data_IF_117404425274
#
_entry.id   IF_117404425274
#
_cell.length_a   1.000
_cell.length_b   1.000
_cell.length_c   1.000
_cell.angle_alpha   90.00
_cell.angle_beta   90.00
_cell.angle_gamma   90.00
#
_symmetry.space_group_name_H-M   'P 1'
#
loop_
_entity.id
_entity.type
_entity.pdbx_description
1 polymer ?
#
# COMPACT_ATOMS: atom_id res chain seq x y z
N UNK A 1 -102.46 -21.14 -1.26
CA UNK A 1 -103.93 -21.16 -1.58
C UNK A 1 -104.47 -21.17 -0.56
N UNK A 2 -105.03 -19.77 -0.66
CA UNK A 2 -106.07 -19.16 0.63
C UNK A 2 -107.29 -19.00 -0.23
N UNK A 3 -108.38 -20.48 -0.20
CA UNK A 3 -109.40 -20.36 -0.38
C UNK A 3 -110.68 -19.86 0.72
N UNK A 4 -111.01 -18.84 0.33
CA UNK A 4 -112.18 -18.06 1.44
C UNK A 4 -112.01 -16.40 1.68
N UNK A 5 -111.30 -15.82 0.74
CA UNK A 5 -111.22 -14.32 0.99
C UNK A 5 -112.27 -13.84 0.16
N UNK A 6 -112.53 -12.15 0.51
CA UNK A 6 -113.27 -11.50 -0.11
C UNK A 6 -113.23 -11.06 -1.06
N UNK A 7 -112.16 -11.59 -1.87
CA UNK A 7 -112.01 -11.28 -3.14
C UNK A 7 -112.12 -12.28 -4.49
N UNK A 8 -111.54 -12.11 -5.44
CA UNK A 8 -111.95 -13.12 -6.78
C UNK A 8 -111.18 -12.69 -7.62
N UNK A 9 -110.40 -13.30 -8.64
CA UNK A 9 -109.54 -12.95 -9.41
C UNK A 9 -110.57 -12.54 -10.88
N UNK A 10 -110.05 -11.44 -11.38
CA UNK A 10 -110.56 -11.01 -12.53
C UNK A 10 -109.44 -11.59 -13.65
N UNK A 11 -109.75 -12.28 -14.55
CA UNK A 11 -109.01 -12.79 -15.65
C UNK A 11 -108.78 -12.04 -16.75
N UNK A 12 -110.12 -11.05 -17.04
CA UNK A 12 -109.67 -10.14 -17.91
C UNK A 12 -109.06 -8.66 -18.02
N UNK A 13 -108.86 -8.26 -16.17
CA UNK A 13 -107.98 -7.13 -15.69
C UNK A 13 -106.94 -7.40 -15.63
N UNK A 14 -106.63 -9.19 -14.85
CA UNK A 14 -104.97 -9.51 -14.42
C UNK A 14 -104.96 -8.60 -13.17
N UNK A 15 -106.09 -8.75 -12.04
CA UNK A 15 -106.08 -8.29 -11.07
C UNK A 15 -107.38 -8.74 -9.64
N UNK A 16 -107.11 -8.66 -8.84
CA UNK A 16 -108.59 -9.36 -7.36
C UNK A 16 -109.66 -7.89 -7.45
N UNK A 17 -110.46 -8.72 -7.71
CA UNK A 17 -111.95 -7.45 -7.18
C UNK A 17 -112.47 -8.24 -6.19
N UNK A 18 -113.37 -7.58 -5.67
CA UNK A 18 -114.24 -7.90 -4.29
C UNK A 18 -115.40 -8.09 -5.38
N UNK A 19 -116.33 -9.24 -4.04
CA UNK A 19 -117.30 -10.51 -4.90
C UNK A 19 -118.63 -9.24 -4.36
N UNK A 20 -118.97 -9.17 -5.97
CA UNK A 20 -120.52 -8.32 -5.67
C UNK A 20 -121.41 -9.41 -6.00
N UNK A 21 -122.72 -9.18 -4.38
CA UNK A 21 -123.56 -10.19 -4.74
C UNK A 21 -125.15 -9.15 -5.53
N UNK A 22 -125.84 -9.97 -6.24
CA UNK A 22 -126.96 -9.19 -6.87
C UNK A 22 -128.01 -10.26 -6.65
N UNK A 23 -128.95 -9.38 -5.83
CA UNK A 23 -130.44 -9.75 -5.59
C UNK A 23 -131.30 -10.31 -6.42
N UNK A 24 -131.80 -11.19 -6.83
CA UNK A 24 -133.30 -11.48 -8.00
C UNK A 24 -134.16 -10.53 -7.96
N UNK A 25 -134.80 -10.28 -6.61
CA UNK A 25 -135.97 -9.28 -7.40
C UNK A 25 -135.94 -7.81 -6.94
N UNK A 26 -134.78 -7.01 -6.96
CA UNK A 26 -134.54 -5.43 -6.85
C UNK A 26 -133.29 -5.32 -7.49
N UNK A 27 -132.40 -6.02 -7.93
CA UNK A 27 -131.48 -5.63 -8.80
C UNK A 27 -130.16 -5.04 -8.29
N UNK A 28 -130.34 -4.23 -6.93
CA UNK A 28 -129.22 -3.20 -6.26
C UNK A 28 -128.33 -4.22 -5.78
N UNK A 29 -127.03 -3.51 -6.27
CA UNK A 29 -125.56 -3.86 -5.88
C UNK A 29 -125.30 -4.11 -4.59
N UNK A 30 -124.85 -5.31 -3.66
CA UNK A 30 -124.50 -5.16 -2.48
C UNK A 30 -123.02 -5.51 -2.03
N UNK A 31 -121.98 -5.35 -1.92
CA UNK A 31 -120.93 -5.79 -1.57
C UNK A 31 -121.23 -6.36 -0.16
N UNK A 32 -120.39 -7.96 -0.65
CA UNK A 32 -120.59 -8.83 0.53
C UNK A 32 -119.59 -8.62 1.96
N UNK A 33 -119.90 -8.48 2.97
CA UNK A 33 -119.35 -8.30 3.95
C UNK A 33 -119.81 -9.22 4.68
N UNK A 34 -118.64 -9.96 4.79
CA UNK A 34 -118.79 -11.54 5.75
C UNK A 34 -118.69 -10.80 7.70
N UNK A 35 -120.16 -10.82 8.02
CA UNK A 35 -120.55 -10.71 9.43
C UNK A 35 -119.92 -11.68 10.31
N UNK A 36 -118.87 -11.18 10.65
CA UNK A 36 -118.02 -12.59 11.47
C UNK A 36 -116.95 -12.08 12.78
N UNK A 37 -117.93 -11.57 13.54
CA UNK A 37 -116.64 -11.76 15.07
C UNK A 37 -115.28 -10.87 15.59
N UNK A 38 -115.68 -9.45 15.60
CA UNK A 38 -115.30 -8.35 16.54
C UNK A 38 -114.51 -9.01 17.95
N UNK A 39 -115.25 -9.76 18.28
CA UNK A 39 -114.58 -10.76 19.49
C UNK A 39 -113.22 -11.64 19.86
N UNK A 40 -114.01 -12.28 18.29
CA UNK A 40 -112.37 -13.33 18.34
C UNK A 40 -111.29 -12.95 16.87
N UNK A 41 -111.53 -11.88 16.71
CA UNK A 41 -110.67 -10.60 16.02
C UNK A 41 -109.51 -10.14 16.81
N UNK A 42 -109.82 -9.94 18.52
CA UNK A 42 -108.80 -9.29 18.97
C UNK A 42 -107.64 -10.06 19.66
N UNK A 43 -108.22 -11.89 20.24
CA UNK A 43 -107.64 -12.43 20.21
C UNK A 43 -106.22 -13.23 19.40
N UNK A 44 -106.91 -12.97 18.29
CA UNK A 44 -105.97 -13.27 16.78
C UNK A 44 -105.32 -12.03 16.40
N UNK A 45 -105.49 -10.90 17.00
CA UNK A 45 -104.51 -9.92 16.73
C UNK A 45 -103.46 -9.63 17.74
N UNK A 46 -104.00 -9.86 19.01
CA UNK A 46 -103.28 -10.00 20.07
C UNK A 46 -101.77 -11.16 19.71
N UNK A 47 -102.00 -12.23 19.49
CA UNK A 47 -101.28 -13.55 18.97
C UNK A 47 -100.50 -12.97 17.66
N UNK A 48 -101.08 -12.34 16.76
CA UNK A 48 -100.64 -12.05 15.78
C UNK A 48 -99.28 -10.96 15.77
N UNK A 49 -99.75 -9.80 16.64
CA UNK A 49 -98.97 -8.91 17.75
C UNK A 49 -97.54 -9.68 18.17
N UNK A 50 -97.85 -10.44 18.55
CA UNK A 50 -96.81 -11.43 19.24
C UNK A 50 -95.67 -12.07 18.53
N UNK A 51 -96.46 -12.73 17.72
CA UNK A 51 -95.41 -12.92 16.80
C UNK A 51 -94.76 -12.29 15.77
N UNK A 52 -95.58 -10.52 15.64
CA UNK A 52 -94.79 -9.53 15.16
C UNK A 52 -93.64 -9.12 16.03
N UNK A 53 -93.70 -8.94 17.18
CA UNK A 53 -92.65 -8.46 18.12
C UNK A 53 -91.61 -9.60 17.99
N UNK A 54 -91.60 -10.88 17.76
CA UNK A 54 -91.13 -12.23 18.17
C UNK A 54 -90.30 -11.75 17.04
N UNK A 55 -90.91 -11.69 15.62
CA UNK A 55 -89.60 -11.56 14.61
C UNK A 55 -89.32 -10.14 15.08
N UNK A 56 -89.52 -9.28 15.32
CA UNK A 56 -88.85 -8.00 15.16
C UNK A 56 -87.59 -8.23 16.35
N UNK A 57 -87.65 -8.74 17.23
CA UNK A 57 -86.94 -9.01 18.29
C UNK A 57 -86.18 -10.25 17.63
N UNK A 58 -86.18 -10.91 16.83
CA UNK A 58 -85.29 -12.29 16.51
C UNK A 58 -84.48 -11.34 14.91
N UNK A 59 -85.14 -10.80 14.03
CA UNK A 59 -84.19 -9.88 13.07
C UNK A 59 -83.74 -9.54 13.40
N UNK A 60 -84.19 -8.02 14.49
CA UNK A 60 -82.67 -6.97 15.59
C UNK A 60 -81.62 -7.96 16.16
N UNK A 61 -81.74 -9.12 16.64
CA UNK A 61 -80.78 -10.02 17.39
C UNK A 61 -79.93 -10.91 16.03
N UNK A 62 -80.79 -10.47 15.03
CA UNK A 62 -79.91 -11.60 14.10
C UNK A 62 -78.67 -10.30 13.34
N UNK A 63 -79.38 -8.93 13.05
CA UNK A 63 -78.56 -7.69 12.60
C UNK A 63 -77.37 -7.42 13.35
N UNK A 64 -78.11 -7.14 14.92
CA UNK A 64 -76.58 -7.51 15.89
C UNK A 64 -75.75 -7.75 15.66
N UNK A 65 -76.17 -9.49 15.82
CA UNK A 65 -74.90 -10.68 15.43
C UNK A 65 -74.18 -10.57 14.19
N UNK A 66 -74.97 -9.66 13.00
CA UNK A 66 -74.09 -9.74 11.98
C UNK A 66 -72.76 -8.32 11.94
N UNK A 67 -73.88 -7.39 12.16
CA UNK A 67 -73.06 -6.30 12.18
C UNK A 67 -71.74 -6.35 13.74
N UNK A 68 -72.16 -7.04 14.78
CA UNK A 68 -71.05 -7.44 15.34
C UNK A 68 -70.21 -8.33 14.89
N UNK A 69 -70.11 -9.32 13.88
CA UNK A 69 -69.06 -9.95 13.45
C UNK A 69 -68.65 -9.22 12.21
N UNK A 70 -68.74 -8.33 11.55
CA UNK A 70 -68.61 -7.85 10.54
C UNK A 70 -67.20 -6.96 11.30
N UNK A 71 -67.99 -5.95 12.36
CA UNK A 71 -67.17 -4.99 13.21
C UNK A 71 -65.78 -5.35 12.93
N UNK A 72 -66.27 -6.99 13.94
CA UNK A 72 -65.01 -7.68 14.11
C UNK A 72 -63.55 -7.67 13.42
N UNK A 73 -64.53 -8.54 12.67
CA UNK A 73 -63.83 -8.57 11.27
C UNK A 73 -62.83 -7.78 10.47
N UNK A 74 -63.65 -6.46 10.27
CA UNK A 74 -63.02 -5.62 9.82
C UNK A 74 -61.54 -4.72 11.21
N UNK A 75 -62.10 -4.83 12.04
CA UNK A 75 -61.34 -4.45 13.39
C UNK A 75 -59.72 -5.52 13.40
N UNK A 76 -59.95 -6.95 13.39
CA UNK A 76 -59.12 -7.38 13.02
C UNK A 76 -58.49 -7.50 11.97
N UNK A 77 -58.87 -7.15 10.52
CA UNK A 77 -57.92 -7.01 9.60
C UNK A 77 -57.30 -5.45 9.50
N UNK A 78 -57.81 -4.32 9.76
CA UNK A 78 -57.29 -3.52 9.99
C UNK A 78 -55.77 -3.50 11.78
N UNK A 79 -56.11 -4.18 12.86
CA UNK A 79 -54.83 -3.96 13.50
C UNK A 79 -53.90 -4.97 12.73
N UNK A 80 -54.46 -5.63 11.59
CA UNK A 80 -53.09 -6.69 11.22
C UNK A 80 -52.79 -5.87 10.27
N UNK A 81 -53.51 -5.25 9.36
CA UNK A 81 -52.58 -4.38 8.89
C UNK A 81 -51.63 -3.11 8.96
N UNK A 82 -51.78 -2.51 10.41
CA UNK A 82 -51.56 -1.90 11.11
C UNK A 82 -50.12 -2.39 11.37
N UNK A 83 -50.12 -3.66 11.83
CA UNK A 83 -49.01 -3.90 12.53
C UNK A 83 -48.11 -4.77 11.28
N UNK A 84 -48.71 -4.54 10.08
CA UNK A 84 -47.67 -5.40 8.77
C UNK A 84 -46.82 -3.46 8.24
N UNK A 85 -47.65 -2.64 8.59
CA UNK A 85 -47.28 -1.63 8.49
C UNK A 85 -46.34 -0.69 9.06
N UNK A 86 -46.48 -1.37 9.86
CA UNK A 86 -45.33 -1.24 11.68
C UNK A 86 -43.96 -1.72 11.17
N UNK A 87 -44.23 -2.73 10.89
CA UNK A 87 -43.19 -3.81 10.38
C UNK A 87 -42.47 -3.29 9.20
N UNK A 88 -43.29 -3.34 8.16
CA UNK A 88 -42.26 -2.45 6.98
C UNK A 88 -41.58 -1.32 6.93
N UNK A 89 -42.07 -0.46 8.36
CA UNK A 89 -41.71 1.17 8.43
C UNK A 89 -40.46 0.74 9.10
N UNK A 90 -40.39 -0.15 10.35
CA UNK A 90 -39.03 -0.75 11.05
C UNK A 90 -38.09 -1.39 9.86
N UNK A 91 -38.58 -1.96 8.75
CA UNK A 91 -37.59 -2.22 8.15
C UNK A 91 -37.04 -1.46 6.57
N UNK A 92 -37.60 -0.83 6.61
CA UNK A 92 -37.14 1.17 5.67
C UNK A 92 -36.25 1.61 6.86
N UNK A 93 -36.97 2.16 7.74
CA UNK A 93 -35.65 2.56 8.78
C UNK A 93 -34.66 1.79 9.17
N UNK A 94 -34.59 0.91 9.45
CA UNK A 94 -33.01 0.00 9.40
C UNK A 94 -32.40 -0.40 8.19
N UNK A 95 -32.94 -0.11 6.99
CA UNK A 95 -32.31 -0.30 5.78
C UNK A 95 -32.16 0.90 5.10
N UNK A 96 -32.56 1.87 6.22
CA UNK A 96 -31.99 3.67 5.81
C UNK A 96 -30.92 3.65 6.70
N UNK A 97 -30.98 3.19 7.63
CA UNK A 97 -29.93 3.57 8.76
C UNK A 97 -28.36 3.06 7.93
N UNK A 98 -28.75 1.74 7.36
CA UNK A 98 -27.62 0.37 7.08
C UNK A 98 -26.68 1.29 5.81
N UNK A 99 -27.91 1.77 4.94
CA UNK A 99 -27.52 2.41 3.78
C UNK A 99 -26.70 3.62 4.47
N UNK A 100 -27.14 4.31 5.27
CA UNK A 100 -26.52 5.72 5.69
C UNK A 100 -24.76 5.25 5.94
N UNK A 101 -25.09 4.97 6.85
CA UNK A 101 -23.97 4.01 7.58
C UNK A 101 -22.74 3.56 6.61
N UNK A 102 -23.07 2.66 5.91
CA UNK A 102 -22.08 2.35 4.66
C UNK A 102 -21.88 3.71 3.63
N UNK A 103 -22.77 4.51 3.64
CA UNK A 103 -22.06 5.43 2.64
C UNK A 103 -21.40 6.84 3.18
N UNK A 104 -21.40 6.99 4.58
CA UNK A 104 -21.02 7.66 5.73
C UNK A 104 -19.04 6.80 5.39
N UNK A 105 -19.16 4.85 6.04
CA UNK A 105 -17.60 4.69 5.68
C UNK A 105 -16.91 5.07 4.76
N UNK A 106 -18.29 5.13 2.86
CA UNK A 106 -17.49 4.75 1.83
C UNK A 106 -16.88 5.87 1.52
N UNK A 107 -17.64 7.49 1.96
CA UNK A 107 -16.16 8.77 2.13
C UNK A 107 -15.68 8.71 2.80
N UNK A 108 -15.53 8.49 3.92
CA UNK A 108 -14.46 8.33 5.08
C UNK A 108 -13.23 7.38 4.35
N UNK A 109 -13.54 6.29 3.90
CA UNK A 109 -12.55 5.09 3.13
C UNK A 109 -11.83 6.28 2.00
N UNK A 110 -12.76 6.25 1.28
CA UNK A 110 -12.43 7.78 -0.26
C UNK A 110 -11.49 8.37 0.22
N UNK A 111 -11.59 9.10 1.35
CA UNK A 111 -11.05 10.24 1.92
C UNK A 111 -9.50 10.14 2.23
N UNK A 112 -9.63 8.81 2.97
CA UNK A 112 -8.03 8.24 3.79
C UNK A 112 -7.31 7.51 2.38
N UNK A 113 -8.17 7.40 1.20
CA UNK A 113 -7.48 6.57 -0.07
C UNK A 113 -6.77 7.58 -0.84
N UNK A 114 -7.38 8.99 -0.69
CA UNK A 114 -6.82 9.96 -1.48
C UNK A 114 -5.61 10.68 -0.74
N UNK A 115 -5.63 11.08 0.75
CA UNK A 115 -4.59 11.21 1.68
C UNK A 115 -3.75 10.47 1.21
N UNK A 116 -3.94 8.62 1.41
CA UNK A 116 -3.03 7.70 1.35
C UNK A 116 -2.01 7.80 -0.28
N UNK A 117 -2.99 7.99 -1.16
CA UNK A 117 -2.42 8.69 -2.37
C UNK A 117 -1.40 9.69 -2.43
N UNK A 118 -1.99 10.83 -2.14
CA UNK A 118 -0.88 12.14 -1.83
C UNK A 118 0.51 11.78 -1.31
N UNK A 119 0.47 11.48 0.18
CA UNK A 119 1.36 10.97 0.74
C UNK A 119 2.81 10.23 -0.19
N UNK A 120 1.48 8.90 -1.08
CA UNK A 120 2.85 7.76 -1.22
C UNK A 120 3.26 8.96 -2.19
N UNK A 121 2.61 9.26 -3.32
CA UNK A 121 3.42 10.47 -4.22
C UNK A 121 4.59 11.44 -3.64
N UNK A 122 4.23 12.24 -2.74
CA UNK A 122 5.38 12.54 -2.17
C UNK A 122 6.62 12.03 -2.10
N UNK A 123 6.27 10.74 -1.03
CA UNK A 123 7.54 9.88 -0.73
C UNK A 123 8.16 9.37 -2.44
N UNK A 124 7.28 8.62 -3.04
CA UNK A 124 8.29 8.55 -4.55
C UNK A 124 9.30 9.50 -5.01
N UNK A 125 8.68 10.67 -5.07
CA UNK A 125 9.52 12.08 -5.31
C UNK A 125 10.66 12.01 -4.58
N UNK A 126 10.65 12.11 -3.05
CA UNK A 126 11.96 12.47 -2.59
C UNK A 126 12.71 10.45 -2.77
N UNK A 127 11.90 9.90 -2.66
CA UNK A 127 13.11 8.36 -2.79
C UNK A 127 13.37 8.30 -4.77
N UNK A 128 12.98 8.95 -5.29
CA UNK A 128 13.60 9.57 -6.62
C UNK A 128 14.72 10.44 -6.64
N UNK A 129 14.62 11.10 -5.80
CA UNK A 129 15.61 12.74 -5.59
C UNK A 129 16.75 12.15 -4.33
N UNK A 130 16.45 11.47 -3.65
CA UNK A 130 17.52 10.57 -2.77
C UNK A 130 18.06 9.56 -4.04
N UNK A 131 17.91 8.37 -4.69
CA UNK A 131 18.63 7.88 -5.36
C UNK A 131 19.02 8.26 -6.37
N UNK A 132 18.64 9.72 -7.32
CA UNK A 132 19.99 9.87 -7.87
C UNK A 132 20.69 10.88 -7.19
N UNK A 133 20.66 11.36 -5.99
CA UNK A 133 21.98 12.11 -5.07
C UNK A 133 23.25 10.78 -4.91
N UNK A 134 22.57 9.69 -4.41
CA UNK A 134 22.85 8.34 -4.33
C UNK A 134 24.27 8.42 -5.07
N UNK A 135 23.41 7.76 -6.63
CA UNK A 135 24.09 7.69 -7.53
C UNK A 135 25.21 8.57 -8.09
N UNK A 136 24.69 9.85 -7.68
CA UNK A 136 26.15 10.96 -8.09
C UNK A 136 27.16 10.64 -6.92
N UNK A 137 27.05 10.53 -5.68
CA UNK A 137 28.03 10.54 -4.55
C UNK A 137 28.44 9.30 -4.99
N UNK A 138 28.05 7.98 -5.35
CA UNK A 138 28.19 6.60 -5.78
C UNK A 138 29.27 6.90 -6.38
N UNK A 139 29.13 7.62 -7.85
CA UNK A 139 29.99 7.83 -8.93
C UNK A 139 31.30 8.44 -8.41
N UNK A 140 30.91 9.94 -8.36
CA UNK A 140 32.00 10.89 -7.27
C UNK A 140 33.33 10.36 -6.54
N UNK A 141 32.60 8.98 -5.54
CA UNK A 141 33.57 7.93 -4.51
C UNK A 141 34.28 7.02 -5.65
N UNK A 142 33.69 6.63 -6.49
CA UNK A 142 34.89 5.53 -7.43
C UNK A 142 35.43 6.39 -8.14
N UNK A 143 34.88 7.50 -8.47
CA UNK A 143 36.41 8.88 -9.37
C UNK A 143 37.71 8.91 -8.11
N UNK A 144 37.32 9.25 -7.20
CA UNK A 144 38.44 9.70 -6.57
C UNK A 144 38.79 8.29 -5.66
N UNK A 145 38.54 6.94 -5.73
CA UNK A 145 39.33 5.50 -5.45
C UNK A 145 40.04 5.60 -6.60
N UNK A 146 39.67 5.54 -7.63
CA UNK A 146 40.37 5.34 -8.79
C UNK A 146 41.82 6.81 -8.52
N UNK A 147 41.49 7.74 -8.71
CA UNK A 147 42.12 8.80 -8.83
C UNK A 147 43.39 8.53 -7.39
N UNK A 148 42.73 8.24 -6.34
CA UNK A 148 43.96 8.01 -5.23
C UNK A 148 44.70 6.68 -5.60
N UNK A 149 44.15 5.62 -6.20
CA UNK A 149 45.05 4.29 -6.74
C UNK A 149 46.43 4.83 -7.72
N UNK A 150 45.80 5.69 -8.04
CA UNK A 150 46.73 5.90 -9.46
C UNK A 150 48.22 7.28 -8.79
N UNK A 151 47.69 7.56 -8.02
CA UNK A 151 48.45 8.52 -7.41
C UNK A 151 49.72 7.87 -6.34
N UNK A 152 48.40 7.01 -5.58
CA UNK A 152 49.74 6.14 -5.01
C UNK A 152 50.74 5.59 -5.78
N UNK A 153 50.24 4.50 -6.87
CA UNK A 153 51.13 4.01 -7.67
C UNK A 153 52.11 5.26 -8.62
N UNK A 154 51.70 6.05 -9.09
CA UNK A 154 52.71 6.96 -9.15
C UNK A 154 53.86 8.02 -8.08
N UNK A 155 53.21 7.64 -6.93
CA UNK A 155 54.28 8.27 -5.68
C UNK A 155 55.05 7.11 -5.72
N UNK A 156 54.69 5.85 -5.76
CA UNK A 156 55.68 5.06 -5.51
C UNK A 156 57.09 4.83 -6.87
N UNK A 157 56.33 4.73 -7.99
CA UNK A 157 57.15 4.91 -9.06
C UNK A 157 58.41 6.55 -8.82
N UNK A 158 57.76 7.24 -8.43
CA UNK A 158 58.88 8.67 -8.18
C UNK A 158 59.43 8.25 -7.22
N UNK A 159 59.10 7.49 -5.96
CA UNK A 159 59.87 7.01 -5.11
C UNK A 159 61.26 6.06 -5.42
N UNK A 160 60.86 5.08 -6.19
CA UNK A 160 61.91 4.03 -6.73
C UNK A 160 62.66 4.82 -7.48
N UNK A 161 62.50 5.97 -8.27
CA UNK A 161 63.53 6.43 -9.35
C UNK A 161 64.02 7.75 -8.31
N UNK A 162 63.66 8.15 -7.59
CA UNK A 162 64.90 9.18 -6.78
C UNK A 162 65.43 8.04 -6.21
N UNK A 163 64.99 6.68 -5.54
CA UNK A 163 65.95 6.12 -4.49
C UNK A 163 67.20 5.49 -5.68
N UNK A 164 66.96 5.34 -6.49
CA UNK A 164 67.59 4.81 -8.26
C UNK A 164 68.82 5.86 -8.54
N UNK A 165 68.04 6.82 -8.55
CA UNK A 165 69.16 8.32 -9.11
C UNK A 165 70.23 8.60 -7.55
N UNK A 166 69.69 8.71 -6.75
CA UNK A 166 70.59 8.19 -5.30
C UNK A 166 71.72 7.76 -5.40
N UNK A 167 71.40 6.44 -5.68
CA UNK A 167 72.60 5.15 -5.23
C UNK A 167 73.49 5.12 -6.85
N UNK A 168 72.87 6.17 -7.77
CA UNK A 168 73.53 6.08 -8.94
C UNK A 168 74.67 7.49 -8.96
N UNK A 169 74.05 7.86 -8.14
CA UNK A 169 74.86 9.11 -7.82
C UNK A 169 75.85 9.03 -7.10
N UNK A 170 75.68 8.05 -5.86
CA UNK A 170 76.57 7.77 -4.97
C UNK A 170 77.35 7.12 -5.27
N UNK A 171 77.33 6.03 -6.29
CA UNK A 171 77.91 5.17 -7.27
C UNK A 171 79.22 6.10 -7.88
N UNK A 172 78.88 7.30 -8.07
CA UNK A 172 79.51 7.80 -9.51
C UNK A 172 80.33 8.98 -8.56
N UNK A 173 80.17 9.21 -7.50
CA UNK A 173 80.86 10.06 -6.43
C UNK A 173 82.00 9.02 -5.41
N UNK A 174 81.53 7.80 -5.56
CA UNK A 174 82.31 6.86 -5.00
C UNK A 174 83.67 6.53 -6.08
N UNK A 175 83.05 6.74 -7.27
CA UNK A 175 84.20 6.02 -8.40
C UNK A 175 84.74 7.33 -9.14
N UNK A 176 84.46 8.35 -8.93
CA UNK A 176 85.42 9.73 -8.87
C UNK A 176 86.37 10.22 -7.26
N UNK A 177 85.46 9.55 -6.51
CA UNK A 177 86.76 9.50 -5.51
C UNK A 177 87.94 8.68 -5.27
N UNK A 178 87.56 7.36 -6.03
CA UNK A 178 88.26 6.69 -6.06
C UNK A 178 89.39 6.75 -6.85
N UNK A 179 89.27 7.37 -8.10
CA UNK A 179 89.57 8.05 -9.33
C UNK A 179 90.92 9.42 -8.55
N UNK A 180 89.96 10.27 -8.19
CA UNK A 180 90.78 11.15 -7.36
C UNK A 180 91.91 10.70 -6.30
N UNK A 181 92.20 9.47 -5.63
CA UNK A 181 92.74 8.72 -4.35
C UNK A 181 93.91 7.96 -5.16
N UNK A 182 93.51 7.37 -6.37
CA UNK A 182 94.59 6.55 -6.87
C UNK A 182 95.47 7.96 -8.13
N UNK A 183 94.64 8.87 -8.58
CA UNK A 183 95.72 9.82 -9.13
C UNK A 183 96.88 11.17 -8.23
N UNK A 184 96.20 10.70 -6.45
CA UNK A 184 96.63 11.63 -5.65
C UNK A 184 97.80 10.87 -5.06
N UNK A 185 97.85 9.27 -5.27
CA UNK A 185 98.52 8.19 -4.94
C UNK A 185 99.80 8.07 -5.75
N UNK A 186 99.68 8.13 -7.36
CA UNK A 186 100.32 8.39 -8.64
C UNK A 186 101.68 9.31 -8.21
N UNK A 187 100.75 11.04 -7.83
CA UNK A 187 101.27 12.12 -8.02
C UNK A 187 101.89 11.92 -6.55
N UNK A 188 101.68 11.44 -5.53
CA UNK A 188 102.90 11.44 -4.42
C UNK A 188 103.59 10.48 -4.58
N UNK A 189 103.82 9.06 -5.27
CA UNK A 189 104.66 8.35 -6.02
C UNK A 189 106.11 8.90 -6.54
N UNK A 190 105.11 9.91 -7.68
CA UNK A 190 106.05 10.45 -8.74
C UNK A 190 106.96 11.65 -8.17
N UNK A 191 106.13 12.22 -7.24
CA UNK A 191 107.23 13.05 -5.63
C UNK A 191 108.18 12.33 -5.30
N UNK A 192 107.75 11.29 -4.95
CA UNK A 192 108.79 10.50 -4.01
C UNK A 192 110.15 9.99 -4.54
N UNK A 193 109.57 9.52 -6.20
CA UNK A 193 110.19 9.72 -7.10
C UNK A 193 111.46 10.47 -7.15
N UNK A 194 110.81 12.29 -7.78
CA UNK A 194 111.97 13.05 -7.75
C UNK A 194 113.31 13.21 -6.79
N UNK A 195 112.37 13.38 -5.43
CA UNK A 195 112.41 13.41 -4.10
C UNK A 195 114.12 13.03 -4.04
N UNK A 196 113.85 11.47 -4.15
CA UNK A 196 114.60 10.60 -4.21
C UNK A 196 115.88 10.77 -5.18
N UNK A 197 115.03 11.24 -6.82
CA UNK A 197 116.47 11.72 -8.12
C UNK A 197 116.99 12.59 -7.10
N UNK A 198 117.06 13.45 -6.48
CA UNK A 198 116.93 15.04 -6.17
C UNK A 198 118.50 14.78 -5.12
N UNK A 199 117.67 13.73 -4.18
CA UNK A 199 118.76 13.38 -2.63
C UNK A 199 119.92 12.70 -3.86
N UNK A 200 119.73 11.86 -4.60
CA UNK A 200 120.90 10.88 -5.05
C UNK A 200 121.64 12.63 -6.00
N UNK A 201 121.17 13.15 -6.54
CA UNK A 201 121.75 14.17 -7.42
C UNK A 201 122.40 14.99 -6.63
N UNK A 202 121.84 15.35 -5.25
CA UNK A 202 122.63 16.27 -4.56
C UNK A 202 123.73 15.41 -3.75
N UNK A 203 123.46 13.90 -3.65
CA UNK A 203 124.88 13.77 -2.92
C UNK A 203 125.95 12.79 -3.72
N UNK A 204 125.36 12.88 -5.49
CA UNK A 204 126.44 12.93 -6.59
C UNK A 204 127.52 14.20 -6.21
N UNK A 205 126.80 15.56 -6.27
CA UNK A 205 127.40 16.89 -6.54
C UNK A 205 127.87 16.88 -5.08
N UNK A 206 127.65 16.67 -3.87
CA UNK A 206 128.68 16.66 -2.75
C UNK A 206 129.73 15.39 -2.87
N UNK A 207 130.02 14.96 -3.69
CA UNK A 207 131.55 14.13 -3.42
C UNK A 207 131.67 12.99 -2.33
N UNK A 208 130.38 12.74 -2.20
CA UNK A 208 130.14 11.53 -0.76
C UNK A 208 130.09 10.46 -1.84
N UNK A 209 129.98 9.99 -2.95
CA UNK A 209 129.35 8.81 -4.01
C UNK A 209 130.08 8.62 -5.33
N UNK A 210 131.05 7.74 -5.74
CA UNK A 210 131.74 7.90 -6.88
C UNK A 210 130.79 6.95 -7.76
N UNK A 211 130.79 7.55 -8.94
CA UNK A 211 130.13 7.14 -10.31
C UNK A 211 130.24 5.73 -10.53
N UNK A 212 130.65 4.52 -9.73
CA UNK A 212 130.93 3.19 -9.73
C UNK A 212 130.38 2.64 -8.91
N UNK A 213 129.70 3.00 -7.81
CA UNK A 213 129.00 2.08 -6.89
C UNK A 213 127.40 2.63 -7.16
N UNK A 214 126.82 3.49 -8.22
CA UNK A 214 126.01 3.07 -8.37
C UNK A 214 125.04 2.07 -8.99
N UNK A 215 126.04 1.54 -9.96
CA UNK A 215 126.58 0.79 -11.14
C UNK A 215 125.78 -0.70 -10.70
N UNK A 216 126.55 -1.14 -9.72
CA UNK A 216 126.34 -2.62 -8.91
C UNK A 216 125.24 -2.44 -7.57
N UNK A 217 124.39 -1.62 -7.33
CA UNK A 217 123.68 -1.14 -6.13
C UNK A 217 122.34 -1.93 -6.83
N UNK A 218 121.93 -3.45 -6.47
CA UNK A 218 120.35 -3.87 -6.64
C UNK A 218 119.48 -3.44 -5.93
N UNK A 219 118.85 -2.32 -6.09
CA UNK A 219 117.28 -2.33 -5.06
C UNK A 219 116.28 -3.24 -5.64
N UNK A 220 116.19 -4.14 -5.18
CA UNK A 220 115.12 -5.00 -5.09
C UNK A 220 113.51 -4.16 -4.22
N UNK A 221 112.68 -4.19 -5.29
CA UNK A 221 111.41 -3.76 -4.54
C UNK A 221 110.66 -4.83 -4.92
N UNK A 222 110.47 -5.70 -3.62
CA UNK A 222 109.73 -6.82 -3.70
C UNK A 222 108.06 -6.75 -3.85
N UNK A 223 107.83 -6.58 -4.96
CA UNK A 223 106.09 -6.30 -4.90
C UNK A 223 105.02 -7.30 -4.82
N UNK A 224 105.07 -7.42 -3.20
CA UNK A 224 103.68 -8.62 -3.07
C UNK A 224 102.24 -7.92 -3.50
N UNK A 225 102.39 -8.68 -4.54
CA UNK A 225 100.74 -8.30 -5.06
C UNK A 225 99.85 -9.62 -4.15
N UNK A 226 98.78 -8.71 -3.18
CA UNK A 226 98.07 -9.38 -2.82
C UNK A 226 96.84 -10.26 -4.05
N UNK A 227 96.96 -11.59 -3.62
CA UNK A 227 96.12 -12.22 -4.88
C UNK A 227 94.58 -12.32 -4.46
N UNK A 228 94.15 -12.06 -5.48
CA UNK A 228 92.05 -11.58 -5.87
C UNK A 228 91.86 -13.06 -5.57
N UNK A 229 91.00 -13.23 -4.23
CA UNK A 229 90.39 -13.93 -3.87
C UNK A 229 88.78 -14.61 -4.75
N UNK A 230 88.55 -14.84 -5.33
CA UNK A 230 86.91 -15.08 -6.18
C UNK A 230 86.66 -16.07 -4.90
N UNK A 231 85.33 -15.32 -4.30
CA UNK A 231 84.20 -15.99 -3.26
C UNK A 231 83.04 -16.37 -4.38
N UNK A 232 82.61 -17.43 -4.79
CA UNK A 232 81.53 -17.75 -5.33
C UNK A 232 80.35 -17.47 -5.12
N UNK A 233 79.14 -16.87 -5.78
CA UNK A 233 77.67 -16.53 -5.76
C UNK A 233 77.36 -17.66 -5.19
N UNK A 234 76.38 -17.13 -3.90
CA UNK A 234 74.94 -18.45 -3.87
C UNK A 234 74.41 -18.14 -3.91
N UNK A 235 73.00 -18.97 -4.97
CA UNK A 235 71.89 -18.52 -5.23
C UNK A 235 70.66 -19.17 -4.15
N UNK A 236 69.99 -18.55 -4.12
CA UNK A 236 68.82 -18.40 -2.73
C UNK A 236 68.21 -17.16 -3.01
#
# INVERSE_FOLDING_TARGET
MQVGGQRVWDYAGDNYVHRLIQSDTEGKVVEYQRAGTEAESDEKKDKLDGIKLEYTCLLTSQLESQRMYFEARIADMQRAMNNMEKMAQAQIDDLEAKLSKSSNECEELRKNLQTTVATKEANEKKHMQLTSKLNKVTSELKDEQEMNKMLRNDQELWKNKVLELEKRCSSCEQQSSSKISELQEQVSDLLLHFEAQSKLQAQLDNAQVSKEEIENSHVGVSISTPERKQRRKNKR
#
